data_IF_653538463953
#
_entry.id   IF_653538463953
#
_cell.length_a   1.000
_cell.length_b   1.000
_cell.length_c   1.000
_cell.angle_alpha   90.00
_cell.angle_beta   90.00
_cell.angle_gamma   90.00
#
_symmetry.space_group_name_H-M   'P 1'
#
loop_
_entity.id
_entity.type
_entity.pdbx_description
1 polymer ?
#
# COMPACT_ATOMS: atom_id res chain seq x y z
N UNK A 1 4.16 -9.46 6.98
CA UNK A 1 2.87 -9.17 5.93
C UNK A 1 3.78 -10.38 4.85
N UNK A 2 4.67 -10.32 4.48
CA UNK A 2 4.74 -11.12 2.82
C UNK A 2 4.56 -12.47 3.43
N UNK A 3 4.74 -13.58 4.34
CA UNK A 3 3.77 -14.84 4.59
C UNK A 3 2.84 -14.24 4.18
N UNK A 4 2.06 -13.54 4.42
CA UNK A 4 0.55 -13.62 4.02
C UNK A 4 0.07 -12.96 2.90
N UNK A 5 0.90 -12.61 2.17
CA UNK A 5 1.45 -11.78 0.85
C UNK A 5 0.84 -13.40 -0.41
N UNK A 6 2.05 -14.37 -0.36
CA UNK A 6 2.27 -15.34 -0.46
C UNK A 6 1.05 -16.53 -0.20
N UNK A 7 0.75 -16.54 0.69
CA UNK A 7 0.30 -17.82 0.94
C UNK A 7 -1.39 -18.07 0.93
N UNK A 8 -2.01 -16.07 1.33
CA UNK A 8 -3.38 -15.67 1.32
C UNK A 8 -3.63 -14.90 -0.03
N UNK A 9 -3.24 -13.84 -0.34
CA UNK A 9 -3.26 -12.69 -1.15
C UNK A 9 -2.98 -13.32 -2.44
N UNK A 10 -1.52 -13.82 -2.84
CA UNK A 10 -1.54 -14.11 -4.68
C UNK A 10 -2.34 -15.55 -4.90
N UNK A 11 -2.70 -16.62 -4.15
CA UNK A 11 -3.32 -17.82 -4.37
C UNK A 11 -5.11 -16.94 -4.84
N UNK A 12 -5.10 -15.95 -3.90
CA UNK A 12 -7.08 -15.46 -3.74
C UNK A 12 -6.81 -14.77 -5.46
N UNK A 13 -5.63 -13.79 -5.43
CA UNK A 13 -5.36 -12.61 -7.26
C UNK A 13 -5.33 -14.24 -8.11
N UNK A 14 -4.86 -15.40 -8.16
CA UNK A 14 -4.96 -16.41 -8.78
C UNK A 14 -6.03 -16.79 -9.24
N UNK A 15 -7.16 -16.55 -9.09
CA UNK A 15 -8.44 -17.26 -9.18
C UNK A 15 -9.26 -16.26 -9.68
N UNK A 16 -8.71 -14.92 -10.00
CA UNK A 16 -9.08 -13.79 -10.73
C UNK A 16 -10.40 -12.76 -10.14
N UNK A 17 -9.68 -13.46 -8.42
CA UNK A 17 -10.50 -12.18 -7.54
C UNK A 17 -9.94 -10.79 -7.12
N UNK A 18 -10.82 -9.84 -6.82
CA UNK A 18 -10.60 -8.74 -6.26
C UNK A 18 -10.07 -8.68 -4.45
N UNK A 19 -9.15 -8.76 -4.42
CA UNK A 19 -8.49 -8.54 -2.42
C UNK A 19 -9.23 -6.80 -2.21
N UNK A 20 -9.59 -7.28 -0.88
CA UNK A 20 -9.63 -5.77 -0.16
C UNK A 20 -8.56 -6.32 1.28
N UNK A 21 -7.76 -5.43 1.12
CA UNK A 21 -6.58 -5.63 2.51
C UNK A 21 -6.85 -4.72 3.52
N UNK A 22 -7.91 -4.45 4.68
CA UNK A 22 -7.24 -3.94 6.07
C UNK A 22 -6.77 -3.87 6.88
N UNK A 23 -5.56 -3.06 7.12
CA UNK A 23 -4.79 -3.47 7.91
C UNK A 23 -4.22 -2.08 8.69
N UNK A 24 -2.87 -2.08 9.30
CA UNK A 24 -2.61 -1.05 10.10
C UNK A 24 -1.13 -0.50 8.68
N UNK A 25 -0.82 0.86 9.52
CA UNK A 25 0.34 1.53 8.49
C UNK A 25 1.41 0.91 8.66
N UNK A 26 2.33 0.32 9.46
CA UNK A 26 3.28 -0.39 9.17
C UNK A 26 2.92 -1.86 8.17
N UNK A 27 1.75 -2.69 8.56
CA UNK A 27 2.00 -3.61 7.37
C UNK A 27 1.66 -3.31 5.98
N UNK A 28 0.62 -2.16 6.12
CA UNK A 28 0.26 -1.23 4.83
C UNK A 28 1.98 -1.58 4.22
N UNK A 29 2.45 -0.70 4.82
CA UNK A 29 3.95 0.28 4.14
C UNK A 29 4.81 -1.34 4.05
N UNK A 30 5.07 -2.18 4.38
CA UNK A 30 5.32 -3.53 4.31
C UNK A 30 4.72 -4.06 3.04
N UNK A 31 3.48 -4.24 2.91
CA UNK A 31 3.10 -4.46 1.74
C UNK A 31 3.39 -3.84 0.25
N UNK A 32 3.36 -2.01 0.66
CA UNK A 32 3.72 -1.33 -0.73
C UNK A 32 4.85 -1.63 -0.84
N UNK A 33 6.52 -1.37 -0.02
CA UNK A 33 7.53 -2.06 0.22
C UNK A 33 7.58 -3.03 -1.70
N UNK A 34 6.96 -4.09 -1.02
CA UNK A 34 7.26 -5.36 -1.45
C UNK A 34 6.40 -5.23 -2.93
N UNK A 35 5.86 -4.67 -3.11
CA UNK A 35 4.92 -4.49 -4.59
C UNK A 35 5.87 -3.33 -5.60
N UNK A 36 6.22 -2.10 -4.74
CA UNK A 36 7.06 -1.01 -5.44
C UNK A 36 8.58 -0.81 -5.51
N UNK A 37 9.11 -2.14 -5.18
CA UNK A 37 9.79 -2.47 -4.69
C UNK A 37 10.99 -1.21 -4.04
N UNK A 38 9.97 -0.77 -3.21
CA UNK A 38 11.10 0.50 -2.44
C UNK A 38 12.19 -0.40 -1.56
N UNK A 39 13.19 0.43 -1.46
CA UNK A 39 14.76 0.40 -0.84
C UNK A 39 13.93 0.60 1.27
N UNK A 40 14.68 0.11 1.86
CA UNK A 40 15.09 0.41 3.30
C UNK A 40 15.20 1.25 3.64
N UNK A 41 16.06 2.13 3.20
CA UNK A 41 16.37 3.63 3.32
C UNK A 41 14.86 4.59 3.11
N UNK A 42 14.12 4.86 1.49
CA UNK A 42 13.20 5.18 1.09
C UNK A 42 11.49 4.69 1.96
N UNK A 43 11.62 3.36 2.33
CA UNK A 43 10.43 3.21 3.16
C UNK A 43 9.94 4.33 4.08
N UNK A 44 11.04 4.76 4.85
CA UNK A 44 11.00 5.50 6.08
C UNK A 44 10.06 6.88 5.65
N UNK A 45 10.36 7.19 4.52
CA UNK A 45 9.45 8.50 4.11
C UNK A 45 8.32 8.17 3.37
N UNK A 46 7.90 7.23 3.17
CA UNK A 46 6.48 6.49 2.78
C UNK A 46 5.36 6.49 3.84
N UNK A 47 4.39 7.70 3.55
CA UNK A 47 3.21 7.87 4.67
C UNK A 47 1.95 7.25 3.75
N UNK A 48 1.29 6.34 3.88
CA UNK A 48 0.10 5.74 3.95
C UNK A 48 -1.33 6.50 4.71
N UNK A 49 -2.28 7.07 3.99
CA UNK A 49 -3.22 7.72 5.06
C UNK A 49 -4.22 6.94 5.18
N UNK A 50 -5.00 6.89 6.50
CA UNK A 50 -5.84 6.30 7.27
C UNK A 50 -7.01 6.37 6.35
N UNK A 51 -7.83 5.35 6.26
CA UNK A 51 -8.98 5.61 5.75
C UNK A 51 -9.62 5.88 4.18
N UNK A 52 -8.34 5.73 3.47
CA UNK A 52 -8.26 6.42 2.30
C UNK A 52 -7.90 4.88 1.39
N UNK A 53 -8.65 4.53 0.60
CA UNK A 53 -9.05 3.35 -0.43
C UNK A 53 -7.21 3.17 -1.16
N UNK A 54 -6.43 2.39 -1.53
CA UNK A 54 -5.07 2.77 -2.25
C UNK A 54 -5.46 1.35 -3.37
N UNK A 55 -5.87 1.59 -4.51
CA UNK A 55 -6.02 0.67 -5.48
C UNK A 55 -4.72 0.40 -6.18
N UNK A 56 -4.30 -0.83 -6.36
CA UNK A 56 -3.46 -1.64 -7.28
C UNK A 56 -3.91 -2.32 -8.59
N UNK A 57 -3.45 -2.68 -9.79
CA UNK A 57 -3.42 -3.17 -11.04
C UNK A 57 -2.32 -4.10 -11.60
N UNK A 58 -2.23 -5.14 -11.20
CA UNK A 58 -1.20 -6.24 -11.01
C UNK A 58 -1.04 -6.44 -12.39
N UNK A 59 0.00 -7.38 -13.28
CA UNK A 59 0.57 -7.98 -14.18
C UNK A 59 0.32 -9.43 -13.51
N UNK A 60 0.79 -10.00 -14.42
CA UNK A 60 0.43 -11.63 -14.76
C UNK A 60 1.71 -12.49 -13.36
N UNK A 61 2.52 -11.31 -13.12
CA UNK A 61 3.59 -11.60 -11.70
C UNK A 61 3.85 -11.04 -10.57
N UNK A 62 2.00 -10.84 -10.52
CA UNK A 62 1.87 -9.89 -9.46
C UNK A 62 2.72 -8.42 -9.08
N UNK A 63 3.16 -7.86 -10.07
CA UNK A 63 3.99 -6.27 -10.26
C UNK A 63 2.98 -5.51 -10.80
N UNK A 64 2.98 -4.52 -10.14
CA UNK A 64 2.16 -3.11 -10.45
C UNK A 64 2.34 -2.48 -11.59
N UNK A 65 1.07 -2.54 -12.13
CA UNK A 65 1.53 -1.97 -13.45
C UNK A 65 1.07 -0.01 -13.27
N UNK A 66 1.01 0.14 -11.79
CA UNK A 66 1.60 1.57 -11.58
C UNK A 66 2.07 1.10 -10.36
N UNK A 67 3.13 2.31 -10.41
CA UNK A 67 3.54 1.94 -9.27
C UNK A 67 3.42 2.99 -8.18
N UNK A 68 3.23 2.72 -7.18
CA UNK A 68 2.15 4.02 -5.67
C UNK A 68 0.60 3.60 -5.85
N UNK A 69 0.49 2.71 -6.81
CA UNK A 69 -0.77 2.40 -6.91
C UNK A 69 -1.60 3.92 -7.09
N UNK A 70 -3.11 4.07 -7.29
CA UNK A 70 -4.22 4.45 -7.46
C UNK A 70 -5.29 5.08 -5.92
N UNK A 71 -5.07 6.18 -5.60
CA UNK A 71 -6.28 6.63 -4.74
C UNK A 71 -7.22 6.78 -4.87
N UNK A 72 -8.74 6.04 -4.69
CA UNK A 72 -10.29 6.18 -5.42
C UNK A 72 -10.53 7.74 -4.92
N UNK A 73 -9.84 8.43 -3.72
CA UNK A 73 -10.18 9.98 -3.83
C UNK A 73 -8.78 10.39 -3.34
N UNK A 74 -7.99 11.47 -4.66
CA UNK A 74 -6.93 11.79 -4.62
C UNK A 74 -6.39 12.89 -3.97
N UNK A 75 -7.82 13.73 -3.90
CA UNK A 75 -8.01 15.01 -3.04
C UNK A 75 -8.36 14.40 -1.65
N UNK A 76 -8.77 13.81 -1.08
CA UNK A 76 -8.53 13.27 0.68
C UNK A 76 -7.88 12.32 0.49
N UNK A 77 -6.83 11.86 0.01
CA UNK A 77 -5.42 11.52 -0.15
C UNK A 77 -4.51 12.40 0.22
N UNK A 78 -4.42 13.43 -0.72
CA UNK A 78 -3.06 14.42 -0.73
C UNK A 78 -3.58 15.04 0.88
N UNK A 79 -4.89 15.41 1.26
CA UNK A 79 -4.11 16.36 2.41
C UNK A 79 -4.43 14.98 3.27
N UNK A 80 -4.60 13.92 3.24
CA UNK A 80 -4.66 13.05 5.00
C UNK A 80 -3.46 12.89 4.91
N UNK A 81 -2.24 12.41 3.45
CA UNK A 81 -0.64 12.26 3.42
C UNK A 81 0.19 13.10 4.50
N UNK A 82 -0.21 14.32 3.90
CA UNK A 82 0.36 15.50 4.92
C UNK A 82 -0.16 15.42 6.34
N UNK A 83 -1.22 15.39 6.62
CA UNK A 83 -1.91 14.95 8.07
C UNK A 83 -0.92 14.12 8.81
N UNK A 84 -0.85 12.93 8.22
CA UNK A 84 0.34 12.10 8.73
C UNK A 84 1.25 12.00 8.64
N UNK A 85 1.96 13.06 8.03
CA UNK A 85 3.43 13.36 7.82
C UNK A 85 3.79 14.41 9.11
N UNK A 86 3.06 15.30 9.42
CA UNK A 86 2.81 16.26 10.50
C UNK A 86 2.70 15.81 12.02
N UNK A 87 2.11 14.61 12.13
CA UNK A 87 1.83 13.61 13.32
C UNK A 87 2.96 13.55 13.93
N UNK A 88 4.31 13.19 13.55
CA UNK A 88 5.40 12.87 13.75
C UNK A 88 6.21 14.48 14.77
N UNK A 89 5.39 15.36 14.07
CA UNK A 89 6.53 16.65 14.40
C UNK A 89 5.62 17.20 16.01
N UNK A 90 4.64 17.01 15.89
CA UNK A 90 4.09 17.69 17.35
C UNK A 90 4.87 16.43 18.62
N UNK A 91 5.92 17.20 18.93
CA UNK A 91 6.57 17.05 20.31
C UNK A 91 6.79 18.36 20.67
#
# INVERSE_FOLDING_TARGET
MLPYWYDGIVPDLLTGRTVLVAAHGNSLRALVKHLDGISDEDIAGLNIPTGIPLSYELDTDFKPLNPGGTYLDPDAAAAAIEAVKNQGKKK
#
